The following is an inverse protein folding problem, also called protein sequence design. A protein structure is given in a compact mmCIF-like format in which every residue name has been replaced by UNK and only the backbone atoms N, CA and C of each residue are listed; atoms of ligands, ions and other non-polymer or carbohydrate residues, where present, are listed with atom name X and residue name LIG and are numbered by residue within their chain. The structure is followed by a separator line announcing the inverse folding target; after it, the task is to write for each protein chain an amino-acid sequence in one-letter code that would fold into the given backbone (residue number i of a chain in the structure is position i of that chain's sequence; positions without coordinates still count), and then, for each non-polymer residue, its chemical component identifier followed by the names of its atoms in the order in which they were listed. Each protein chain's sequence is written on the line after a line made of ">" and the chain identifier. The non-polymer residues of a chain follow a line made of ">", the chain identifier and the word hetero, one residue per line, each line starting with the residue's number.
data_IF_282789378356
#
_entry.id   IF_282789378356
#
_cell.length_a   1.000
_cell.length_b   1.000
_cell.length_c   1.000
_cell.angle_alpha   90.00
_cell.angle_beta   90.00
_cell.angle_gamma   90.00
#
_symmetry.space_group_name_H-M   'P 1'
#
loop_
_entity.id
_entity.type
_entity.pdbx_description
1 polymer ?
#
# COMPACT_ATOMS: atom_id res chain seq x y z
N UNK A 1 5.26 20.83 -8.47
CA UNK A 1 3.96 21.01 -7.58
C UNK A 1 3.24 19.26 -7.07
N UNK A 2 2.69 19.48 -5.89
CA UNK A 2 1.85 18.13 -5.82
C UNK A 2 0.82 17.98 -6.54
N UNK A 3 0.28 16.76 -6.76
CA UNK A 3 -1.13 16.51 -6.94
C UNK A 3 -1.96 16.43 -6.01
N UNK A 4 -3.42 17.18 -6.19
CA UNK A 4 -4.58 17.12 -5.12
C UNK A 4 -4.25 15.29 -4.49
N UNK A 5 -4.31 14.53 -5.24
CA UNK A 5 -3.96 13.39 -4.78
C UNK A 5 -3.34 12.89 -3.69
N UNK A 6 -1.67 12.72 -4.33
CA UNK A 6 -0.55 12.81 -3.53
C UNK A 6 -0.54 13.14 -2.04
N UNK A 7 -1.11 14.62 -2.44
CA UNK A 7 -0.87 15.17 -0.83
C UNK A 7 -1.99 14.94 0.12
N UNK A 8 -3.42 14.24 -0.64
CA UNK A 8 -4.26 13.28 -0.12
C UNK A 8 -3.17 12.50 1.11
N UNK A 9 -2.92 11.47 0.00
CA UNK A 9 -1.96 10.40 0.24
C UNK A 9 -1.47 10.81 1.65
N UNK A 10 -0.37 11.43 1.22
CA UNK A 10 0.93 11.97 2.29
C UNK A 10 0.22 12.56 3.66
N UNK A 11 -0.72 12.97 3.59
CA UNK A 11 -1.34 13.97 4.77
C UNK A 11 -2.36 12.19 5.53
N UNK A 12 -2.81 11.22 4.99
CA UNK A 12 -3.06 10.59 5.61
C UNK A 12 -1.92 9.10 6.15
N UNK A 13 -1.05 9.07 5.57
CA UNK A 13 0.60 8.51 5.72
C UNK A 13 0.72 9.32 7.21
N UNK A 14 1.29 10.77 7.35
CA UNK A 14 1.95 11.12 8.18
C UNK A 14 0.61 11.05 9.56
N UNK A 15 -0.52 11.38 9.02
CA UNK A 15 -1.18 11.23 10.64
C UNK A 15 -1.96 9.59 11.07
N UNK A 16 -1.22 8.54 10.12
CA UNK A 16 -1.53 7.38 10.99
C UNK A 16 -0.31 6.91 11.62
N UNK A 17 1.14 7.81 10.65
CA UNK A 17 2.57 7.37 11.67
C UNK A 17 2.16 8.44 13.14
N UNK A 18 1.57 8.94 13.19
CA UNK A 18 1.59 10.09 14.24
C UNK A 18 0.56 8.70 15.56
N UNK A 19 -0.73 8.79 15.25
CA UNK A 19 -1.40 7.85 15.56
C UNK A 19 -0.79 6.33 16.41
N UNK A 20 0.15 6.07 15.47
CA UNK A 20 0.40 4.66 15.34
C UNK A 20 1.77 3.93 16.17
N UNK A 21 2.39 5.46 16.09
CA UNK A 21 3.93 5.66 16.99
C UNK A 21 5.05 5.35 16.13
N UNK A 22 5.11 5.56 14.71
CA UNK A 22 5.75 5.63 13.80
C UNK A 22 5.56 4.32 12.50
N UNK A 23 4.27 3.15 12.89
CA UNK A 23 3.98 2.66 12.10
C UNK A 23 3.70 3.33 10.60
N UNK A 24 4.23 2.45 9.43
CA UNK A 24 3.36 3.14 7.90
C UNK A 24 2.44 2.52 7.91
N UNK A 25 1.73 3.64 7.34
CA UNK A 25 0.03 2.93 6.38
C UNK A 25 -0.14 2.14 5.68
N UNK A 26 1.07 2.25 4.10
CA UNK A 26 1.17 1.15 3.75
C UNK A 26 1.15 -0.31 3.82
N UNK A 27 2.36 -0.37 4.80
CA UNK A 27 2.97 -1.86 5.28
C UNK A 27 1.93 -2.53 6.13
N UNK A 28 0.97 -1.85 6.66
CA UNK A 28 -0.01 -2.20 7.62
C UNK A 28 -1.56 -2.71 6.60
N UNK A 29 -1.59 -2.04 5.71
CA UNK A 29 -2.84 -2.17 4.45
C UNK A 29 -2.18 -3.84 3.98
N UNK A 30 -0.61 -3.35 3.67
CA UNK A 30 -0.59 -4.96 2.95
C UNK A 30 -0.48 -6.10 3.76
N UNK A 31 -0.40 -6.03 5.13
CA UNK A 31 -0.52 -7.05 6.16
C UNK A 31 -1.60 -7.29 6.46
N UNK A 32 -2.81 -6.37 6.60
CA UNK A 32 -4.25 -6.25 6.21
C UNK A 32 -4.59 -7.41 5.31
N UNK A 33 -4.14 -7.42 4.05
CA UNK A 33 -4.93 -7.79 3.09
C UNK A 33 -4.12 -8.93 2.88
N UNK A 34 -2.90 -9.54 2.84
CA UNK A 34 -2.15 -10.34 3.26
C UNK A 34 -2.98 -11.73 4.43
N UNK A 35 -2.85 -11.32 5.65
CA UNK A 35 -3.97 -12.10 6.41
C UNK A 35 -5.17 -12.49 6.21
N UNK A 36 -6.27 -11.06 5.32
CA UNK A 36 -7.45 -11.66 4.88
C UNK A 36 -7.38 -12.84 3.92
N UNK A 37 -6.40 -13.00 2.95
CA UNK A 37 -6.02 -13.47 1.49
C UNK A 37 -7.23 -13.77 0.48
N UNK A 38 -8.77 -12.95 1.45
CA UNK A 38 -9.50 -13.05 0.04
C UNK A 38 -9.79 -12.19 -1.48
N UNK A 39 -8.96 -10.66 -0.88
CA UNK A 39 -8.55 -10.29 -2.16
C UNK A 39 -7.57 -9.98 -2.84
N UNK A 40 -6.56 -10.73 -2.45
CA UNK A 40 -5.73 -11.50 -2.81
C UNK A 40 -5.66 -11.93 -4.07
N UNK A 41 -5.04 -11.29 -5.61
CA UNK A 41 -5.15 -11.76 -6.83
C UNK A 41 -4.24 -13.06 -6.75
N UNK A 42 -2.74 -12.71 -6.99
CA UNK A 42 -1.51 -12.91 -6.95
C UNK A 42 -0.84 -12.04 -6.05
N UNK A 43 -0.26 -13.52 -5.27
CA UNK A 43 1.33 -13.25 -4.12
C UNK A 43 2.66 -13.93 -5.13
N UNK A 44 3.26 -13.02 -5.22
CA UNK A 44 4.48 -13.26 -6.13
C UNK A 44 6.06 -13.57 -4.57
N UNK A 45 6.79 -13.73 -4.61
CA UNK A 45 8.12 -13.36 -3.88
C UNK A 45 8.39 -12.48 -3.50
N UNK A 46 8.10 -11.28 -4.35
CA UNK A 46 8.86 -9.83 -3.48
C UNK A 46 7.38 -8.83 -4.13
N UNK A 47 5.98 -9.09 -4.09
CA UNK A 47 5.11 -8.48 -4.45
C UNK A 47 4.07 -8.98 -4.28
N UNK A 48 3.05 -8.02 -3.67
CA UNK A 48 1.27 -8.59 -3.72
C UNK A 48 0.54 -8.07 -4.75
N UNK A 49 -0.27 -8.50 -5.22
CA UNK A 49 -1.75 -7.66 -5.90
C UNK A 49 -3.11 -7.98 -5.65
N UNK A 50 -3.93 -7.29 -4.57
CA UNK A 50 -4.82 -7.29 -4.30
C UNK A 50 -5.73 -6.15 -4.49
N UNK A 51 -7.21 -6.76 -4.41
CA UNK A 51 -8.15 -5.26 -4.54
C UNK A 51 -8.49 -4.82 -3.49
N UNK A 52 -8.08 -3.43 -3.07
CA UNK A 52 -8.01 -3.16 -1.78
C UNK A 52 -9.77 -2.69 -1.55
N UNK A 53 -9.47 -2.96 0.03
CA UNK A 53 -10.92 -3.04 0.37
C UNK A 53 -12.03 -1.85 -0.06
N UNK A 54 -10.99 -0.44 0.25
CA UNK A 54 -11.58 0.48 -0.67
C UNK A 54 -11.48 0.68 -2.17
N UNK A 55 -11.88 -0.28 -2.94
CA UNK A 55 -11.96 0.15 -4.44
C UNK A 55 -12.90 0.75 -4.77
N UNK A 56 -13.01 1.70 -5.58
CA UNK A 56 -13.55 2.80 -6.61
C UNK A 56 -13.96 2.20 -7.72
N UNK A 57 -13.14 1.36 -8.41
CA UNK A 57 -13.87 0.86 -9.44
C UNK A 57 -14.32 -0.90 -9.74
N UNK A 58 -15.02 -1.62 -10.49
CA UNK A 58 -15.42 -2.49 -10.79
C UNK A 58 -14.11 -4.19 -10.82
N UNK A 59 -12.82 -3.07 -11.06
CA UNK A 59 -11.72 -3.76 -11.37
C UNK A 59 -10.85 -2.79 -10.99
N UNK A 60 -10.22 -2.75 -9.50
CA UNK A 60 -9.44 -2.10 -9.36
C UNK A 60 -8.64 -2.80 -8.90
N UNK A 61 -7.01 -2.56 -9.20
CA UNK A 61 -6.10 -3.76 -8.30
C UNK A 61 -4.74 -2.82 -8.07
N UNK A 62 -4.19 -3.00 -6.75
CA UNK A 62 -3.06 -2.66 -6.32
C UNK A 62 -1.98 -3.33 -5.74
N UNK A 63 -0.91 -2.93 -6.27
CA UNK A 63 0.19 -3.70 -6.53
C UNK A 63 1.47 -3.32 -5.65
N UNK A 64 2.10 -3.56 -4.55
CA UNK A 64 2.86 -3.07 -3.03
C UNK A 64 3.80 -4.26 -3.14
N UNK A 65 5.07 -4.01 -3.56
CA UNK A 65 6.33 -4.32 -2.54
C UNK A 65 6.49 -5.36 -1.48
N UNK A 66 6.73 -5.84 -1.22
CA UNK A 66 7.20 -7.02 -0.19
C UNK A 66 8.07 -5.90 0.94
N UNK A 67 9.22 -5.64 0.11
CA UNK A 67 10.19 -4.80 0.80
C UNK A 67 9.80 -3.44 0.64
N UNK A 68 10.15 -2.59 2.10
CA UNK A 68 9.74 -1.05 1.90
C UNK A 68 10.65 -0.20 1.18
N UNK A 69 10.86 0.20 -0.21
CA UNK A 69 11.16 1.16 -0.47
C UNK A 69 10.37 2.79 -0.70
N UNK A 70 11.39 3.57 -0.72
CA UNK A 70 10.59 5.24 -0.96
C UNK A 70 10.00 5.79 -2.86
N UNK A 71 10.32 5.02 -3.13
CA UNK A 71 10.31 4.91 -4.64
C UNK A 71 10.97 3.65 -5.89
N UNK A 72 10.62 3.90 -7.07
CA UNK A 72 10.83 2.81 -8.01
C UNK A 72 12.97 2.88 -8.63
N UNK A 73 13.54 4.07 -8.00
CA UNK A 73 15.01 3.76 -8.17
C UNK A 73 15.78 2.43 -7.18
N UNK A 74 14.93 2.68 -5.86
CA UNK A 74 15.07 1.67 -4.75
C UNK A 74 14.90 0.17 -4.73
N UNK A 75 14.15 0.02 -6.25
CA UNK A 75 14.13 -1.75 -5.93
C UNK A 75 15.17 -2.16 -6.98
N UNK A 76 15.52 -3.25 -6.29
CA UNK A 76 16.62 -4.41 -6.62
C UNK A 76 15.83 -5.60 -7.61
N UNK A 77 16.95 -6.47 -8.11
CA UNK A 77 16.40 -7.53 -8.60
C UNK A 77 15.61 -8.62 -7.93
#
# INVERSE_FOLDING_TARGET
>A
FTTPRTALMLRSAAAHKAATGGGNLFDHVLAEERAASERVVIEGAHWTAFVPHAAHWPYEVHLYPHRRVADLTELDE
#
